data_IF_338447637091
#
_entry.id   IF_338447637091
#
_cell.length_a   1.000
_cell.length_b   1.000
_cell.length_c   1.000
_cell.angle_alpha   90.00
_cell.angle_beta   90.00
_cell.angle_gamma   90.00
#
_symmetry.space_group_name_H-M   'P 1'
#
loop_
_entity.id
_entity.type
_entity.pdbx_description
1 polymer ?
#
# COMPACT_ATOMS: atom_id res chain seq x y z
N UNK A 1 -19.75 -24.30 0.36
CA UNK A 1 -17.82 -23.43 0.49
C UNK A 1 -18.35 -23.07 1.65
N UNK A 2 -16.95 -23.21 2.63
CA UNK A 2 -16.62 -23.26 3.93
C UNK A 2 -17.26 -21.51 3.61
N UNK A 3 -17.92 -20.84 4.58
CA UNK A 3 -17.73 -19.97 4.89
C UNK A 3 -16.28 -19.13 5.34
N UNK A 4 -16.02 -18.24 4.67
CA UNK A 4 -14.53 -17.73 5.12
C UNK A 4 -14.48 -16.72 6.21
N UNK A 5 -14.15 -17.11 7.20
CA UNK A 5 -14.39 -16.56 8.86
C UNK A 5 -14.35 -14.74 8.59
N UNK A 6 -15.07 -14.23 8.47
CA UNK A 6 -14.86 -12.31 8.73
C UNK A 6 -14.92 -11.91 9.80
N UNK A 7 -13.89 -11.00 10.33
CA UNK A 7 -13.78 -10.66 11.39
C UNK A 7 -13.57 -8.77 11.58
N UNK A 8 -13.57 -7.85 12.56
CA UNK A 8 -13.02 -6.92 12.53
C UNK A 8 -11.63 -6.61 13.33
N UNK A 9 -10.91 -5.65 12.97
CA UNK A 9 -9.46 -5.48 13.56
C UNK A 9 -10.17 -4.10 14.00
N UNK A 10 -9.44 -3.33 15.60
CA UNK A 10 -9.27 -2.25 15.50
C UNK A 10 -8.55 -1.31 15.12
N UNK A 11 -8.97 -0.04 14.54
CA UNK A 11 -7.60 0.99 13.84
C UNK A 11 -7.69 1.57 15.37
N UNK A 12 -8.62 2.05 15.65
CA UNK A 12 -8.73 3.21 17.03
C UNK A 12 -9.66 3.01 17.76
N UNK A 13 -9.97 3.70 18.62
CA UNK A 13 -11.31 3.26 19.54
C UNK A 13 -12.50 3.49 18.71
N UNK A 14 -12.55 4.16 17.51
CA UNK A 14 -13.98 4.00 17.26
C UNK A 14 -14.05 3.52 15.86
N UNK A 15 -12.76 3.23 15.40
CA UNK A 15 -12.50 2.59 14.00
C UNK A 15 -12.29 1.49 13.97
N UNK A 16 -12.51 0.81 12.83
CA UNK A 16 -12.43 -0.96 12.92
C UNK A 16 -12.56 -1.37 11.06
N UNK A 17 -11.79 -2.03 11.15
CA UNK A 17 -11.43 -2.74 9.64
C UNK A 17 -11.78 -4.29 9.63
N UNK A 18 -12.74 -4.74 8.37
CA UNK A 18 -13.11 -5.94 8.30
C UNK A 18 -11.79 -6.34 7.37
N UNK A 19 -11.81 -7.61 8.13
CA UNK A 19 -10.46 -8.83 7.17
C UNK A 19 -11.19 -9.71 6.88
N UNK A 20 -10.54 -10.72 6.21
CA UNK A 20 -11.13 -12.51 6.44
C UNK A 20 -9.67 -13.09 6.16
N UNK A 21 -9.68 -14.71 6.72
CA UNK A 21 -8.76 -15.20 6.19
C UNK A 21 -7.90 -14.96 4.84
N UNK A 22 -8.44 -14.67 3.75
CA UNK A 22 -7.79 -14.48 2.90
C UNK A 22 -7.71 -12.86 2.27
N UNK A 23 -8.14 -12.19 3.04
CA UNK A 23 -7.82 -10.51 2.79
C UNK A 23 -7.39 -9.72 4.71
N UNK A 24 -6.26 -10.46 4.76
CA UNK A 24 -5.40 -9.83 6.03
C UNK A 24 -4.49 -8.57 5.63
N UNK A 25 -4.31 -7.36 6.55
CA UNK A 25 -3.46 -6.63 6.14
C UNK A 25 -2.30 -7.10 6.90
N UNK A 26 -1.44 -6.67 6.51
CA UNK A 26 0.20 -7.20 7.29
C UNK A 26 0.89 -5.52 7.53
N UNK A 27 2.14 -5.42 8.51
CA UNK A 27 2.62 -4.26 9.24
C UNK A 27 3.27 -3.74 7.88
N UNK A 28 3.36 -3.59 7.01
CA UNK A 28 4.00 -3.71 5.36
C UNK A 28 3.38 -2.56 5.18
N UNK A 29 1.49 -2.85 4.94
CA UNK A 29 0.62 -1.92 4.63
C UNK A 29 1.35 -0.41 5.86
N UNK A 30 1.10 -0.86 6.89
CA UNK A 30 0.92 0.01 8.10
C UNK A 30 2.53 1.51 8.29
N UNK A 31 3.20 0.82 7.73
CA UNK A 31 4.74 1.50 7.65
C UNK A 31 4.54 2.08 6.14
N UNK A 32 4.11 1.12 4.95
CA UNK A 32 3.95 2.40 3.97
C UNK A 32 2.87 3.75 3.84
N UNK A 33 1.59 3.26 4.76
CA UNK A 33 1.01 4.58 4.74
C UNK A 33 1.36 5.56 5.47
N UNK A 34 1.88 5.14 6.57
CA UNK A 34 2.68 6.32 7.27
C UNK A 34 3.83 6.92 6.56
N UNK A 35 4.76 5.81 5.61
CA UNK A 35 5.96 6.54 4.59
C UNK A 35 5.29 7.59 3.37
N UNK A 36 3.72 7.74 3.18
CA UNK A 36 2.91 7.99 1.74
C UNK A 36 2.76 10.01 2.28
N UNK A 37 2.68 9.92 4.09
CA UNK A 37 2.36 10.79 4.55
C UNK A 37 1.57 12.01 3.55
N UNK A 38 0.56 11.93 3.39
CA UNK A 38 -0.84 12.59 2.14
C UNK A 38 -0.58 13.73 3.01
N UNK A 39 -0.82 14.81 2.29
CA UNK A 39 -1.35 16.37 2.90
C UNK A 39 -3.24 16.28 3.00
N UNK A 40 -3.71 17.20 3.55
CA UNK A 40 -4.72 17.33 3.60
C UNK A 40 -5.73 17.86 2.56
N UNK A 41 -4.88 18.67 1.79
CA UNK A 41 -4.89 18.79 0.30
C UNK A 41 -4.58 18.07 -0.80
N UNK A 42 -4.06 16.75 -0.56
CA UNK A 42 -3.87 16.06 -1.51
C UNK A 42 -5.04 14.64 -2.37
N UNK A 43 -5.03 14.86 -3.12
CA UNK A 43 -5.99 13.91 -3.97
C UNK A 43 -5.30 12.48 -4.04
N UNK A 44 -5.41 11.72 -3.42
CA UNK A 44 -4.89 10.28 -2.93
C UNK A 44 -5.33 8.55 -4.05
N UNK A 45 -4.51 8.13 -4.38
CA UNK A 45 -5.40 6.81 -4.43
C UNK A 45 -4.42 5.28 -3.88
N UNK A 46 -4.77 4.52 -3.78
CA UNK A 46 -4.51 3.32 -3.57
C UNK A 46 -4.53 1.79 -4.44
N UNK A 47 -3.91 1.67 -5.51
CA UNK A 47 -3.44 0.48 -6.28
C UNK A 47 -3.58 -0.83 -5.52
N UNK A 48 -4.37 -1.59 -5.97
CA UNK A 48 -4.12 -3.00 -4.87
C UNK A 48 -4.58 -2.78 -3.70
N UNK A 49 -5.65 -2.31 -3.23
CA UNK A 49 -5.85 -1.71 -1.71
C UNK A 49 -6.53 -2.59 -1.08
N UNK A 50 -6.88 -3.85 -1.65
CA UNK A 50 -7.28 -4.86 -1.13
C UNK A 50 -8.48 -4.64 0.37
N UNK A 51 -8.26 -4.89 1.35
CA UNK A 51 -9.74 -4.31 2.03
C UNK A 51 -9.52 -2.80 2.70
N UNK A 52 -8.79 -2.16 1.98
CA UNK A 52 -8.85 -0.74 2.60
C UNK A 52 -8.09 -0.23 3.47
N UNK A 53 -7.17 -0.59 4.22
CA UNK A 53 -6.26 -0.70 4.93
C UNK A 53 -5.09 0.60 5.21
N UNK A 54 -4.83 0.81 4.03
CA UNK A 54 -4.24 2.18 3.90
C UNK A 54 -4.99 3.46 3.29
N UNK A 55 -5.86 3.66 3.00
CA UNK A 55 -6.89 4.17 2.76
C UNK A 55 -7.46 4.75 4.51
N UNK A 56 -8.13 3.24 4.86
CA UNK A 56 -8.45 3.97 6.25
C UNK A 56 -7.49 4.42 7.26
N UNK A 57 -6.08 3.97 7.31
CA UNK A 57 -4.90 4.87 7.97
C UNK A 57 -4.61 6.19 7.54
N UNK A 58 -4.71 6.77 6.45
CA UNK A 58 -4.76 8.05 6.00
C UNK A 58 -5.87 8.75 6.29
N UNK A 59 -7.16 8.07 6.52
CA UNK A 59 -8.61 8.82 6.92
C UNK A 59 -7.96 9.14 8.28
N UNK A 60 -7.83 8.43 8.79
CA UNK A 60 -7.14 8.08 10.61
C UNK A 60 -6.18 9.35 10.84
N UNK A 61 -5.33 9.23 10.21
CA UNK A 61 -4.03 10.30 10.69
C UNK A 61 -3.71 11.30 9.48
N UNK A 62 -4.29 11.29 8.45
CA UNK A 62 -3.86 12.45 7.94
C UNK A 62 -4.75 13.01 7.23
N UNK A 63 -6.21 12.71 6.85
CA UNK A 63 -7.18 12.96 6.13
C UNK A 63 -7.19 13.80 5.13
N UNK A 64 -6.57 13.31 4.26
CA UNK A 64 -6.24 14.00 2.56
C UNK A 64 -7.57 14.31 2.22
N UNK A 65 -7.66 15.32 1.13
CA UNK A 65 -8.91 15.45 0.15
C UNK A 65 -9.88 14.78 -0.45
N UNK A 66 -8.91 13.83 -0.80
CA UNK A 66 -10.17 12.62 -1.41
C UNK A 66 -9.31 11.92 -1.73
N UNK A 67 -9.96 10.68 -1.32
CA UNK A 67 -8.97 8.95 -1.88
C UNK A 67 -10.03 8.14 -2.42
N UNK A 68 -8.84 7.39 -3.44
CA UNK A 68 -9.77 6.52 -3.93
C UNK A 68 -8.78 5.15 -3.97
N UNK A 69 -9.72 3.68 -3.42
CA UNK A 69 -8.55 2.43 -3.34
C UNK A 69 -9.33 1.99 -4.76
N UNK A 70 -8.42 1.50 -5.49
CA UNK A 70 -8.18 0.65 -6.99
C UNK A 70 -8.35 -1.30 -6.74
N UNK A 71 -9.16 -1.48 -6.87
CA UNK A 71 -8.81 -3.22 -6.18
C UNK A 71 -9.77 -4.29 -7.22
N UNK A 72 -8.45 -5.56 -7.47
CA UNK A 72 -9.82 -6.35 -8.45
C UNK A 72 -10.38 -7.54 -7.97
N UNK A 73 -9.81 -7.49 -7.11
CA UNK A 73 -10.97 -8.59 -6.09
C UNK A 73 -12.42 -8.50 -5.83
N UNK A 74 -12.98 -8.74 -6.14
CA UNK A 74 -14.59 -8.52 -5.75
C UNK A 74 -14.78 -8.79 -4.20
N UNK A 75 -14.35 -9.72 -3.69
CA UNK A 75 -14.12 -10.18 -2.53
C UNK A 75 -13.58 -9.43 -1.21
N UNK A 76 -12.24 -8.52 -1.77
CA UNK A 76 -11.71 -7.53 -1.18
C UNK A 76 -12.35 -6.08 -1.06
N UNK A 77 -13.16 -6.05 -2.44
CA UNK A 77 -13.95 -4.84 -2.26
C UNK A 77 -15.18 -4.82 -1.39
N UNK A 78 -15.98 -5.99 -1.04
CA UNK A 78 -16.81 -6.27 -0.48
C UNK A 78 -16.25 -6.11 1.13
N UNK A 79 -15.31 -6.66 1.70
CA UNK A 79 -14.87 -6.10 2.90
C UNK A 79 -14.68 -4.92 3.32
N UNK A 80 -14.22 -4.51 2.08
CA UNK A 80 -13.72 -2.64 2.04
C UNK A 80 -15.15 -1.72 2.53
N UNK A 81 -16.31 -2.21 1.68
CA UNK A 81 -17.63 -1.73 1.44
C UNK A 81 -18.01 -1.92 3.05
N UNK A 82 -18.01 -2.53 3.74
CA UNK A 82 -18.60 -3.17 5.08
C UNK A 82 -17.68 -2.29 6.04
N UNK A 83 -16.71 -2.25 5.66
CA UNK A 83 -15.56 -1.20 6.86
C UNK A 83 -15.94 0.39 6.66
N UNK A 84 -16.25 0.64 5.40
CA UNK A 84 -16.78 2.15 5.13
C UNK A 84 -18.25 2.66 5.70
N UNK A 85 -19.11 1.22 5.96
CA UNK A 85 -20.39 1.59 6.37
C UNK A 85 -20.02 1.29 7.66
N UNK A 86 -19.57 0.19 8.29
CA UNK A 86 -19.68 -0.14 9.61
C UNK A 86 -18.71 1.65 10.70
N UNK A 87 -18.15 2.35 9.69
CA UNK A 87 -17.62 3.59 10.20
C UNK A 87 -18.19 5.07 9.75
N UNK A 88 -19.20 4.62 9.31
CA UNK A 88 -19.70 6.02 8.33
C UNK A 88 -19.10 6.60 7.81
N UNK A 89 -18.23 6.15 6.48
CA UNK A 89 -17.06 6.55 6.06
C UNK A 89 -17.91 6.50 4.10
N UNK A 90 -18.50 6.11 3.97
CA UNK A 90 -18.86 6.23 2.69
C UNK A 90 -18.73 6.86 1.66
N UNK A 91 -18.99 7.87 2.36
CA UNK A 91 -19.15 9.48 1.12
C UNK A 91 -17.15 9.52 1.54
N UNK A 92 -16.47 9.18 2.02
CA UNK A 92 -15.56 9.61 2.05
C UNK A 92 -13.49 9.05 1.43
N UNK A 93 -14.31 8.17 1.10
CA UNK A 93 -13.87 6.92 0.00
C UNK A 93 -14.02 6.52 -1.46
N UNK A 94 -13.49 6.62 -2.35
CA UNK A 94 -14.19 6.10 -3.58
C UNK A 94 -13.85 4.71 -3.93
N UNK A 95 -14.32 3.92 -4.16
CA UNK A 95 -14.11 2.32 -4.24
C UNK A 95 -13.96 2.03 -5.51
N UNK A 96 -13.23 1.99 -6.44
CA UNK A 96 -12.86 1.34 -7.72
C UNK A 96 -12.71 -0.04 -8.28
N UNK A 97 -13.87 -1.36 -8.30
CA UNK A 97 -13.68 -2.25 -8.64
C UNK A 97 -12.96 -2.42 -9.86
N UNK A 98 -11.69 -2.41 -10.43
CA UNK A 98 -11.01 -2.42 -11.73
C UNK A 98 -9.77 -3.23 -11.57
N UNK A 99 -8.99 -3.43 -12.66
CA UNK A 99 -7.85 -4.15 -12.53
C UNK A 99 -6.85 -2.78 -12.86
N UNK A 100 -6.23 -2.62 -12.03
CA UNK A 100 -4.85 -1.59 -12.37
C UNK A 100 -4.16 -1.44 -13.83
N UNK A 101 -4.18 -2.03 -14.49
CA UNK A 101 -3.93 -1.97 -16.29
C UNK A 101 -5.06 -1.78 -17.10
N UNK A 102 -6.04 -1.52 -16.56
CA UNK A 102 -7.23 -0.74 -17.20
C UNK A 102 -7.72 0.39 -16.66
N UNK A 103 -6.98 0.68 -16.00
CA UNK A 103 -7.09 2.63 -15.62
C UNK A 103 -7.87 3.67 -16.62
N UNK A 104 -7.17 3.42 -18.12
CA UNK A 104 -7.68 4.14 -19.08
C UNK A 104 -9.07 4.44 -19.12
N UNK A 105 -9.81 5.60 -18.66
CA UNK A 105 -11.07 6.01 -19.10
C UNK A 105 -11.78 5.64 -17.54
N UNK A 106 -11.26 4.93 -16.72
CA UNK A 106 -11.83 4.59 -15.38
C UNK A 106 -12.05 5.57 -14.38
N UNK A 107 -10.20 5.43 -14.20
CA UNK A 107 -9.91 6.93 -13.47
C UNK A 107 -9.49 8.13 -14.56
N UNK A 108 -9.61 9.69 -13.46
CA UNK A 108 -8.62 10.91 -14.81
C UNK A 108 -7.49 10.87 -14.52
N UNK A 109 -7.09 10.89 -15.19
CA UNK A 109 -5.27 10.96 -16.00
C UNK A 109 -5.07 12.10 -15.57
N UNK A 110 -4.15 11.97 -14.14
CA UNK A 110 -2.90 13.24 -14.69
C UNK A 110 -4.05 14.52 -13.17
N UNK A 111 -4.22 13.69 -12.40
CA UNK A 111 -5.61 14.07 -11.25
C UNK A 111 -4.92 13.69 -9.77
N UNK A 112 -3.94 12.53 -9.33
CA UNK A 112 -3.91 12.44 -8.16
C UNK A 112 -2.58 13.21 -8.14
N UNK A 113 -2.57 13.23 -6.51
CA UNK A 113 -0.94 14.49 -6.01
C UNK A 113 -0.27 12.65 -5.20
N UNK A 114 -0.91 12.07 -4.98
CA UNK A 114 -0.19 10.72 -4.37
C UNK A 114 -0.64 9.42 -5.04
N UNK A 115 0.10 8.51 -5.25
CA UNK A 115 -0.47 6.94 -5.39
C UNK A 115 0.44 6.22 -4.72
N UNK A 116 -0.29 4.98 -4.16
CA UNK A 116 0.84 4.05 -3.30
C UNK A 116 0.25 2.79 -3.96
N UNK A 117 1.07 1.77 -3.93
CA UNK A 117 1.02 0.36 -4.11
C UNK A 117 1.42 -0.24 -2.81
N UNK A 118 1.03 -1.36 -2.19
CA UNK A 118 1.58 -2.58 -1.35
C UNK A 118 1.58 -3.73 -2.37
N UNK A 119 2.41 -3.94 -3.40
CA UNK A 119 2.50 -5.31 -4.02
C UNK A 119 2.89 -6.43 -3.52
N UNK A 120 2.44 -7.78 -3.65
CA UNK A 120 2.71 -8.90 -3.36
C UNK A 120 4.06 -9.22 -3.67
N UNK A 121 4.91 -9.60 -3.02
CA UNK A 121 6.61 -9.61 -2.93
C UNK A 121 7.50 -10.64 -4.07
N UNK A 122 6.48 -11.66 -4.52
CA UNK A 122 6.75 -13.27 -4.99
C UNK A 122 7.10 -12.80 -6.32
N UNK A 123 8.10 -13.43 -6.74
CA UNK A 123 8.09 -13.02 -8.74
C UNK A 123 7.42 -14.09 -9.17
N UNK A 124 6.83 -13.86 -10.25
CA UNK A 124 6.04 -15.62 -11.08
C UNK A 124 7.26 -16.34 -10.96
N UNK A 125 6.88 -17.95 -10.37
CA UNK A 125 7.93 -18.92 -10.84
C UNK A 125 8.54 -19.30 -10.51
N UNK A 126 9.09 -18.69 -8.86
CA UNK A 126 9.56 -19.09 -7.63
C UNK A 126 9.00 -19.23 -6.78
N UNK A 127 8.74 -20.17 -6.01
CA UNK A 127 8.30 -21.00 -5.35
C UNK A 127 7.85 -22.24 -4.99
N UNK A 128 8.29 -23.51 -3.91
CA UNK A 128 7.07 -24.48 -4.24
C UNK A 128 5.76 -24.40 -3.36
N UNK A 129 5.02 -24.72 -4.74
CA UNK A 129 3.41 -24.90 -4.87
C UNK A 129 2.91 -25.45 -3.27
N UNK A 130 2.80 -25.09 -2.68
CA UNK A 130 1.79 -25.99 -1.78
C UNK A 130 0.50 -26.15 -2.16
N UNK A 131 0.06 -27.09 -2.26
CA UNK A 131 -1.41 -28.17 -3.30
C UNK A 131 -2.68 -27.47 -2.13
N UNK A 132 -3.38 -25.74 -2.53
CA UNK A 132 -4.54 -25.99 -2.26
C UNK A 132 -5.26 -25.29 -3.43
N UNK A 133 -5.91 -25.84 -4.27
CA UNK A 133 -6.57 -25.46 -5.90
C UNK A 133 -7.59 -23.78 -5.50
N UNK A 134 -8.12 -23.47 -4.14
CA UNK A 134 -8.34 -22.26 -4.07
C UNK A 134 -7.53 -21.56 -3.26
N UNK A 135 -6.00 -21.26 -3.14
CA UNK A 135 -4.80 -20.53 -3.56
C UNK A 135 -4.57 -20.14 -4.91
N UNK A 136 -4.59 -21.16 -5.30
CA UNK A 136 -4.26 -20.88 -7.06
C UNK A 136 -5.05 -19.81 -7.68
N UNK A 137 -6.13 -19.79 -7.66
CA UNK A 137 -7.31 -18.86 -8.53
C UNK A 137 -6.94 -17.70 -7.77
N UNK A 138 -6.90 -17.23 -6.57
CA UNK A 138 -6.53 -15.72 -5.71
C UNK A 138 -5.07 -15.14 -6.53
N UNK A 139 -4.12 -16.25 -6.57
CA UNK A 139 -2.76 -15.79 -6.78
C UNK A 139 -3.00 -15.59 -8.65
N UNK A 140 -3.61 -16.40 -9.18
CA UNK A 140 -3.76 -16.00 -10.66
C UNK A 140 -4.12 -14.33 -11.14
N UNK A 141 -5.04 -14.22 -10.55
CA UNK A 141 -5.46 -13.02 -10.70
C UNK A 141 -4.50 -12.21 -10.50
N UNK A 142 -3.65 -11.75 -9.55
CA UNK A 142 -3.23 -10.94 -8.90
C UNK A 142 -1.53 -10.74 -9.45
N UNK A 143 -1.27 -10.97 -10.85
CA UNK A 143 -0.43 -10.69 -11.36
C UNK A 143 0.34 -9.49 -11.65
N UNK A 144 0.54 -8.55 -11.06
CA UNK A 144 1.15 -6.82 -10.98
C UNK A 144 2.34 -6.76 -11.16
N UNK A 145 3.03 -6.44 -12.47
CA UNK A 145 4.28 -6.40 -11.92
C UNK A 145 4.81 -4.42 -11.56
N UNK A 146 6.13 -4.43 -11.25
CA UNK A 146 6.38 -3.36 -11.06
C UNK A 146 6.26 -2.40 -12.26
N UNK A 147 6.68 -2.85 -13.21
CA UNK A 147 6.23 -2.22 -14.05
C UNK A 147 4.68 -1.45 -14.67
N UNK A 148 3.61 -3.11 -14.63
CA UNK A 148 2.55 -2.30 -14.30
C UNK A 148 1.87 -1.41 -13.27
N UNK A 149 2.24 -1.48 -12.22
CA UNK A 149 2.46 -0.54 -11.20
C UNK A 149 2.62 0.89 -11.31
N UNK A 150 4.23 0.96 -12.16
CA UNK A 150 4.41 2.32 -12.53
C UNK A 150 3.96 2.84 -13.58
N UNK A 151 3.39 1.89 -14.34
CA UNK A 151 2.52 2.73 -15.96
C UNK A 151 1.12 3.23 -14.95
N UNK A 152 0.67 2.31 -14.16
CA UNK A 152 -0.64 2.81 -13.77
C UNK A 152 -0.63 4.28 -12.87
N UNK A 153 0.41 4.29 -12.30
CA UNK A 153 0.60 5.84 -11.01
C UNK A 153 0.97 6.50 -11.96
N UNK A 154 1.93 6.52 -13.42
CA UNK A 154 1.94 7.51 -14.00
C UNK A 154 1.00 8.09 -15.11
N UNK A 155 0.10 7.45 -15.31
CA UNK A 155 -1.06 7.53 -15.76
C UNK A 155 -1.90 8.60 -15.04
N UNK A 156 -2.11 8.37 -13.76
CA UNK A 156 -2.94 9.24 -12.71
C UNK A 156 -2.49 10.00 -11.85
N UNK A 157 -1.14 9.92 -12.05
CA UNK A 157 -0.32 10.79 -11.18
C UNK A 157 -0.37 12.50 -12.11
N UNK A 158 -0.44 13.88 -11.58
CA UNK A 158 -0.36 14.80 -11.75
C UNK A 158 1.36 14.93 -12.30
N UNK A 159 1.67 15.92 -12.95
CA UNK A 159 3.21 16.34 -13.20
C UNK A 159 2.98 16.74 -11.63
N UNK A 160 4.66 16.30 -11.27
CA UNK A 160 5.52 16.69 -9.55
C UNK A 160 4.22 15.81 -8.79
N UNK A 161 3.29 14.63 -9.05
CA UNK A 161 3.40 13.72 -7.96
C UNK A 161 3.46 13.19 -7.51
N UNK A 162 3.50 12.57 -6.52
CA UNK A 162 4.32 11.14 -5.36
C UNK A 162 3.62 9.56 -5.85
N UNK A 163 4.70 8.82 -6.54
CA UNK A 163 4.51 7.35 -6.21
C UNK A 163 4.91 6.91 -5.06
N UNK A 164 4.49 5.71 -3.96
CA UNK A 164 5.23 5.43 -3.14
C UNK A 164 5.20 4.01 -3.07
N UNK A 165 5.86 2.70 -3.24
CA UNK A 165 5.78 1.93 -3.40
C UNK A 165 6.74 0.77 -2.21
N UNK A 166 6.51 -0.25 -1.63
CA UNK A 166 6.85 -1.01 -0.94
C UNK A 166 7.17 -2.40 -1.62
N UNK A 167 8.60 -2.75 -1.19
CA UNK A 167 8.90 -3.92 -1.62
C UNK A 167 10.02 -4.83 -0.82
N UNK A 168 10.46 -5.24 -1.30
CA UNK A 168 11.45 -6.80 -0.86
C UNK A 168 12.87 -5.64 -1.59
N UNK A 169 14.37 -5.46 -0.60
CA UNK A 169 15.49 -4.92 -1.03
C UNK A 169 15.87 -5.44 -2.53
N UNK A 170 15.92 -6.59 -2.31
CA UNK A 170 16.38 -6.73 -3.65
C UNK A 170 15.79 -6.26 -5.15
N UNK A 171 14.67 -5.94 -4.81
CA UNK A 171 14.16 -5.87 -5.97
C UNK A 171 14.31 -3.88 -6.42
N UNK A 172 14.96 -3.33 -5.71
CA UNK A 172 15.34 -2.00 -5.40
C UNK A 172 15.87 -1.62 -7.07
N UNK A 173 16.07 -2.35 -7.39
CA UNK A 173 16.95 -2.05 -9.16
C UNK A 173 15.89 -2.02 -9.74
N UNK A 174 14.58 -2.97 -9.99
CA UNK A 174 13.91 -3.41 -10.65
C UNK A 174 12.87 -1.96 -10.45
N UNK A 175 12.57 -1.73 -8.92
CA UNK A 175 11.73 -0.43 -8.83
C UNK A 175 12.18 0.96 -9.19
N UNK A 176 13.40 0.84 -9.29
CA UNK A 176 14.23 2.29 -9.92
C UNK A 176 13.84 1.95 -11.68
N UNK A 177 14.42 1.12 -12.32
CA UNK A 177 14.38 1.03 -13.89
C UNK A 177 12.76 1.10 -13.97
N UNK A 178 11.61 0.44 -13.41
CA UNK A 178 10.01 0.85 -13.88
C UNK A 178 9.82 1.69 -13.49
N UNK A 179 10.50 2.46 -12.44
CA UNK A 179 9.66 4.01 -12.23
C UNK A 179 10.10 5.42 -13.25
N UNK A 180 11.91 4.94 -14.01
CA UNK A 180 12.14 5.55 -14.46
C UNK A 180 11.41 5.35 -16.10
N UNK A 181 11.09 4.09 -16.32
CA UNK A 181 10.68 3.91 -17.41
C UNK A 181 9.21 4.52 -17.85
N UNK A 182 8.55 4.80 -16.97
CA UNK A 182 7.74 5.42 -16.97
C UNK A 182 7.26 7.15 -16.38
N UNK A 183 8.52 7.79 -16.52
CA UNK A 183 8.94 8.88 -16.22
C UNK A 183 8.41 9.57 -14.65
N UNK A 184 8.53 8.49 -13.60
CA UNK A 184 8.18 8.66 -12.18
C UNK A 184 10.09 8.50 -12.13
N UNK A 185 10.18 10.04 -11.29
CA UNK A 185 12.14 9.93 -11.14
C UNK A 185 11.92 9.11 -9.39
N UNK A 186 12.85 8.27 -8.65
CA UNK A 186 13.22 8.20 -7.53
C UNK A 186 13.78 9.25 -7.20
N UNK A 187 13.10 9.60 -5.74
CA UNK A 187 13.65 10.80 -5.01
C UNK A 187 14.03 10.38 -3.49
N UNK A 188 13.05 9.20 -3.04
CA UNK A 188 13.73 9.08 -1.68
C UNK A 188 13.55 7.37 -1.64
N UNK A 189 14.20 6.78 -0.44
CA UNK A 189 13.43 5.57 0.30
C UNK A 189 13.85 5.27 1.63
N UNK A 190 13.20 4.77 2.47
CA UNK A 190 13.47 4.31 3.67
C UNK A 190 14.01 2.61 3.65
N UNK A 191 14.54 2.74 4.67
CA UNK A 191 14.63 0.95 5.10
C UNK A 191 14.09 0.52 6.18
N UNK A 192 13.70 -0.67 6.31
CA UNK A 192 12.86 -0.99 7.46
C UNK A 192 13.87 -1.98 7.72
N UNK A 193 14.22 -1.88 9.09
CA UNK A 193 15.22 -3.11 9.58
C UNK A 193 14.57 -3.37 10.89
N UNK A 194 14.65 -4.56 11.22
CA UNK A 194 14.00 -5.62 12.24
C UNK A 194 14.88 -4.79 13.79
N UNK A 195 16.06 -5.10 13.88
CA UNK A 195 16.93 -4.47 14.70
C UNK A 195 18.58 -3.90 14.18
N UNK A 196 18.71 -2.92 14.93
CA UNK A 196 19.93 -2.51 14.20
C UNK A 196 21.12 -3.80 14.38
N UNK A 197 22.50 -3.86 13.09
CA UNK A 197 22.97 -4.54 12.39
C UNK A 197 22.16 -6.01 12.03
N UNK A 198 21.03 -6.01 11.52
CA UNK A 198 20.45 -6.86 10.58
C UNK A 198 20.09 -5.97 8.95
N UNK A 199 20.32 -6.96 8.19
CA UNK A 199 19.52 -6.78 6.90
C UNK A 199 18.18 -5.94 6.57
N UNK A 200 18.23 -5.17 5.97
CA UNK A 200 16.89 -4.72 6.06
C UNK A 200 15.61 -5.70 5.23
N UNK A 201 14.40 -5.84 5.89
CA UNK A 201 13.64 -6.96 5.43
C UNK A 201 12.63 -6.12 4.48
N UNK A 202 12.54 -4.34 4.35
CA UNK A 202 11.67 -3.84 3.26
C UNK A 202 12.26 -2.69 3.05
N UNK A 203 12.27 -1.93 1.54
CA UNK A 203 12.56 -0.75 1.63
C UNK A 203 10.95 -0.03 1.34
N UNK A 204 11.19 1.17 1.12
CA UNK A 204 10.18 2.12 0.75
C UNK A 204 10.13 2.86 -0.04
N UNK A 205 9.89 3.27 -1.13
CA UNK A 205 10.46 4.13 -2.19
C UNK A 205 9.34 4.95 -2.54
N UNK A 206 9.86 6.35 -2.62
CA UNK A 206 8.98 7.61 -3.31
C UNK A 206 9.65 7.52 -4.59
N UNK A 207 8.61 8.00 -5.29
CA UNK A 207 9.14 9.09 -6.69
C UNK A 207 8.64 9.74 -7.40
N UNK A 208 8.61 10.85 -8.13
CA UNK A 208 8.06 12.03 -8.29
C UNK A 208 7.86 12.11 -9.77
N UNK A 209 6.62 12.19 -10.38
CA UNK A 209 6.26 12.05 -11.69
C UNK A 209 6.89 13.20 -12.72
N UNK A 210 7.85 13.37 -13.35
CA UNK A 210 8.56 14.13 -14.54
C UNK A 210 9.77 15.40 -13.58
N UNK A 211 10.02 14.93 -12.52
CA UNK A 211 10.93 15.18 -11.81
C UNK A 211 12.23 15.22 -12.02
N UNK A 212 13.15 15.66 -11.93
CA UNK A 212 14.83 15.96 -12.14
C UNK A 212 15.62 14.79 -11.40
N UNK A 213 16.22 14.54 -11.88
CA UNK A 213 17.57 13.36 -10.83
C UNK A 213 17.66 14.01 -9.33
N UNK A 214 18.42 13.38 -8.65
CA UNK A 214 18.32 13.87 -7.36
C UNK A 214 17.49 12.62 -5.90
N UNK A 215 18.67 11.59 -5.19
CA UNK A 215 18.09 10.82 -4.28
C UNK A 215 18.37 10.88 -3.38
N UNK A 216 17.85 10.67 -2.33
CA UNK A 216 18.13 10.61 -0.93
C UNK A 216 17.81 9.19 -0.01
N UNK A 217 18.66 8.59 0.57
CA UNK A 217 18.31 7.36 1.85
C UNK A 217 17.72 8.24 3.56
N UNK A 218 16.99 7.94 3.80
CA UNK A 218 15.67 8.41 5.02
C UNK A 218 16.73 7.74 6.11
N UNK A 219 16.67 7.92 7.10
CA UNK A 219 17.02 7.43 8.45
C UNK A 219 16.55 5.80 8.29
N UNK A 220 16.53 4.79 8.49
CA UNK A 220 16.11 3.24 8.62
C UNK A 220 14.87 3.43 9.75
N UNK A 221 13.78 2.66 9.52
CA UNK A 221 13.04 2.32 10.48
C UNK A 221 13.53 1.12 11.46
N UNK A 222 13.54 1.05 12.20
CA UNK A 222 14.28 0.35 13.37
C UNK A 222 13.03 -0.45 14.20
N UNK A 223 12.75 -1.49 14.15
CA UNK A 223 11.53 -2.21 14.46
C UNK A 223 11.56 -2.27 15.97
N UNK A 224 12.55 -2.74 16.56
CA UNK A 224 12.96 -3.60 17.94
C UNK A 224 14.28 -2.86 18.18
N UNK A 225 14.29 -2.53 19.54
CA UNK A 225 15.43 -2.63 20.49
C UNK A 225 15.93 -4.57 20.90
N UNK A 226 17.31 -3.92 21.28
CA UNK A 226 18.42 -5.10 21.72
C UNK A 226 17.54 -6.23 22.42
N UNK A 227 16.38 -5.73 23.22
CA UNK A 227 15.67 -6.55 24.18
C UNK A 227 14.53 -7.13 23.98
N UNK A 228 14.29 -7.09 22.30
CA UNK A 228 12.94 -7.10 21.33
C UNK A 228 11.60 -6.93 21.65
N UNK A 229 12.07 -5.62 22.56
CA UNK A 229 10.51 -4.80 22.41
C UNK A 229 10.94 -3.85 21.64
N UNK A 230 9.99 -2.92 20.99
CA UNK A 230 9.51 -2.18 19.81
C UNK A 230 10.03 -1.00 20.05
N UNK A 231 10.98 -0.67 19.11
CA UNK A 231 11.24 0.98 18.96
C UNK A 231 10.28 2.22 19.26
N UNK A 232 10.54 3.33 20.09
CA UNK A 232 9.52 4.33 20.10
C UNK A 232 8.89 4.94 18.71
N UNK A 233 9.54 5.06 17.99
CA UNK A 233 9.10 4.87 16.75
C UNK A 233 7.73 4.31 15.91
N UNK A 234 8.45 2.81 16.29
CA UNK A 234 7.80 1.79 15.62
C UNK A 234 6.29 1.28 16.75
N UNK A 235 6.62 1.51 18.20
CA UNK A 235 5.61 1.55 19.00
C UNK A 235 4.32 2.64 18.54
N UNK A 236 4.83 3.68 18.26
CA UNK A 236 3.81 4.81 17.50
C UNK A 236 3.37 4.39 16.55
N UNK A 237 3.87 3.75 15.72
CA UNK A 237 3.25 3.65 14.49
C UNK A 237 2.62 2.05 14.37
N UNK A 238 2.58 1.27 15.05
CA UNK A 238 1.60 0.01 15.12
C UNK A 238 0.58 -0.33 16.00
N UNK A 239 1.06 0.67 17.62
CA UNK A 239 -0.06 0.85 18.92
C UNK A 239 -0.73 2.37 18.32
N UNK A 240 -0.28 3.23 17.99
CA UNK A 240 -1.11 4.64 17.92
C UNK A 240 -2.75 3.78 17.23
N UNK A 241 -2.71 3.29 16.84
CA UNK A 241 -4.13 2.28 16.78
C UNK A 241 -5.03 2.07 18.00
N UNK A 242 -4.06 1.84 18.74
CA UNK A 242 -5.06 1.29 20.08
C UNK A 242 -4.83 2.18 21.04
N UNK A 243 -4.99 3.26 21.08
CA UNK A 243 -4.55 4.27 21.85
C UNK A 243 -5.67 5.41 21.38
N UNK A 244 -5.11 6.08 20.22
CA UNK A 244 -5.74 6.96 19.31
C UNK A 244 -7.29 7.19 19.60
#
# INVERSE_FOLDING_TARGET
MASRKERTEALSKDMKIYVSDAHIFTSDAIVLADFCAPRHKDKCCDLGTGNGIIPMLWLRDFQPKEITGVELSESAVNLFNKTLNENNLTDKVNIVHCDLRKLKGVLPNEYYDLVSINPPYKKLGTGIVNEGEDYKNARHEFTCTLEDASKAASLILKFGGRFCICQRPERLPDIFAAMRKYKIEPKSMREVIQRIGKEPSLVMVEGKKGSAPGFRIQPPLILEKENGEYTEEAANLFYAYKFK
#
